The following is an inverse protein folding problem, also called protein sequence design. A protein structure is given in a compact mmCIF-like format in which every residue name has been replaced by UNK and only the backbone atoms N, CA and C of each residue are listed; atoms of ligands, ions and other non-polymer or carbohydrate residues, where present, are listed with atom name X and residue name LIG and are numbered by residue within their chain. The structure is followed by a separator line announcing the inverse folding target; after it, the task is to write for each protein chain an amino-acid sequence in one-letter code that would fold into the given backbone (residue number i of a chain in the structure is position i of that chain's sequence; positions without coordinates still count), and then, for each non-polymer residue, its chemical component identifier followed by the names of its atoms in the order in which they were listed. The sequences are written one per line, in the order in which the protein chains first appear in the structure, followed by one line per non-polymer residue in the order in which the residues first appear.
data_IF_598427556284
#
_entry.id   IF_598427556284
#
_cell.length_a   1.000
_cell.length_b   1.000
_cell.length_c   1.000
_cell.angle_alpha   90.00
_cell.angle_beta   90.00
_cell.angle_gamma   90.00
#
_symmetry.space_group_name_H-M   'P 1'
#
loop_
_entity.id
_entity.type
_entity.pdbx_description
1 polymer ?
#
# COMPACT_ATOMS: atom_id res chain seq x y z
N UNK A 1 32.69 -10.67 11.54
CA UNK A 1 32.23 -9.32 11.80
C UNK A 1 32.96 -9.41 13.01
N UNK A 2 33.75 -8.24 12.98
CA UNK A 2 33.99 -7.62 14.56
C UNK A 2 33.21 -8.13 15.59
N UNK A 3 33.59 -8.68 16.93
CA UNK A 3 32.41 -8.99 18.13
C UNK A 3 31.36 -10.32 17.71
N UNK A 4 31.68 -10.66 16.69
CA UNK A 4 30.51 -12.19 16.48
C UNK A 4 31.40 -13.14 16.43
N UNK A 5 32.82 -13.42 16.89
CA UNK A 5 33.58 -14.53 16.92
C UNK A 5 32.85 -16.12 17.56
N UNK A 6 32.45 -15.06 18.61
CA UNK A 6 31.37 -16.58 19.18
C UNK A 6 29.81 -16.95 19.11
N UNK A 7 29.72 -16.16 17.72
CA UNK A 7 28.31 -16.84 17.36
C UNK A 7 27.81 -18.24 16.78
N UNK A 8 26.79 -18.81 17.29
CA UNK A 8 26.81 -19.84 16.58
C UNK A 8 24.61 -19.70 15.36
N UNK A 9 24.69 -20.16 14.60
CA UNK A 9 23.06 -19.82 13.20
C UNK A 9 22.71 -21.19 14.18
N UNK A 10 21.61 -20.94 14.42
CA UNK A 10 21.36 -21.26 15.51
C UNK A 10 19.67 -21.79 14.68
N UNK A 11 19.21 -21.00 13.59
CA UNK A 11 17.91 -20.88 12.57
C UNK A 11 18.39 -20.62 11.29
N UNK A 12 18.10 -21.08 10.18
CA UNK A 12 17.81 -20.03 8.92
C UNK A 12 16.34 -20.22 8.81
N UNK A 13 15.86 -19.26 8.10
CA UNK A 13 14.40 -19.09 7.21
C UNK A 13 14.47 -20.42 6.26
N UNK A 14 13.42 -20.98 6.04
CA UNK A 14 13.26 -21.68 5.06
C UNK A 14 12.98 -21.18 3.71
N UNK A 15 12.60 -20.34 4.17
CA UNK A 15 11.97 -19.35 2.28
C UNK A 15 12.48 -18.03 2.73
N UNK A 16 12.89 -17.54 1.50
CA UNK A 16 13.45 -15.89 1.32
C UNK A 16 11.78 -15.23 1.81
N UNK A 17 12.19 -14.13 2.43
CA UNK A 17 11.80 -12.78 2.88
C UNK A 17 11.23 -12.36 1.49
N UNK A 18 10.54 -12.53 0.58
CA UNK A 18 10.09 -11.49 -0.79
C UNK A 18 9.35 -10.71 -0.19
N UNK A 19 9.76 -9.52 -0.36
CA UNK A 19 8.89 -7.77 -0.21
C UNK A 19 8.21 -8.02 -1.32
N UNK A 20 8.39 -7.92 -2.76
CA UNK A 20 7.84 -7.26 -3.63
C UNK A 20 7.81 -8.29 -4.93
N UNK A 21 7.04 -8.72 -5.65
CA UNK A 21 7.24 -9.21 -7.08
C UNK A 21 6.48 -8.53 -8.32
N UNK A 22 5.03 -8.61 -8.06
CA UNK A 22 3.74 -8.24 -8.78
C UNK A 22 3.17 -7.02 -8.37
N UNK A 23 2.64 -6.20 -9.13
CA UNK A 23 1.64 -5.26 -9.00
C UNK A 23 0.65 -5.86 -10.02
N UNK A 24 -0.60 -4.97 -9.56
CA UNK A 24 -1.92 -5.43 -10.55
C UNK A 24 -1.42 -3.85 -11.64
N UNK A 25 -2.29 -3.74 -12.42
CA UNK A 25 -2.48 -2.80 -13.51
C UNK A 25 -4.29 -2.44 -13.00
N UNK A 26 -3.57 -1.46 -12.18
CA UNK A 26 -5.24 -0.11 -11.62
C UNK A 26 -5.48 0.36 -12.35
N UNK A 27 -6.14 1.26 -11.94
CA UNK A 27 -6.87 2.44 -12.45
C UNK A 27 -6.43 3.73 -12.34
N UNK A 28 -5.56 3.67 -11.17
CA UNK A 28 -4.39 4.48 -10.89
C UNK A 28 -3.18 3.72 -10.38
N UNK A 29 -2.42 4.20 -11.09
CA UNK A 29 -0.71 3.36 -10.65
C UNK A 29 -0.04 4.56 -9.34
N UNK A 30 0.02 4.31 -8.30
CA UNK A 30 1.19 5.19 -7.24
C UNK A 30 2.22 5.17 -7.64
N UNK A 31 2.84 6.57 -7.82
CA UNK A 31 4.30 6.96 -8.17
C UNK A 31 4.94 7.09 -7.42
N UNK A 32 6.26 7.19 -7.81
CA UNK A 32 7.31 7.72 -6.52
C UNK A 32 7.24 9.06 -6.56
N UNK A 33 6.97 10.05 -7.26
CA UNK A 33 6.68 11.26 -7.56
C UNK A 33 5.49 11.57 -6.45
N UNK A 34 3.96 11.04 -6.64
CA UNK A 34 3.26 10.88 -5.87
C UNK A 34 3.45 11.34 -4.58
N UNK A 35 4.37 10.43 -3.84
CA UNK A 35 4.85 10.33 -2.64
C UNK A 35 6.05 11.21 -2.42
N UNK A 36 6.27 11.48 -3.07
CA UNK A 36 7.28 12.69 -2.86
C UNK A 36 7.24 14.03 -2.78
N UNK A 37 6.01 14.08 -3.52
CA UNK A 37 5.03 15.83 -3.65
C UNK A 37 4.37 15.67 -2.39
N UNK A 38 3.95 14.50 -1.88
CA UNK A 38 3.09 14.22 -0.86
C UNK A 38 1.31 14.58 -1.41
N UNK A 39 1.53 13.99 -2.07
CA UNK A 39 -0.07 13.96 -2.96
C UNK A 39 -1.44 13.56 -2.34
N UNK A 40 -2.41 14.33 -2.54
CA UNK A 40 -3.53 13.63 -1.66
C UNK A 40 -4.26 13.59 -3.18
N UNK A 41 -5.14 12.51 -2.93
CA UNK A 41 -6.35 12.54 -3.31
C UNK A 41 -7.75 12.61 -2.76
N UNK A 42 -8.27 13.06 -3.65
CA UNK A 42 -10.04 12.77 -3.79
C UNK A 42 -10.53 11.70 -3.31
N UNK A 43 -10.42 10.80 -3.91
CA UNK A 43 -10.56 8.91 -3.40
C UNK A 43 -9.52 8.72 -2.25
N UNK A 44 -9.00 9.38 -1.67
CA UNK A 44 -7.88 8.52 -0.77
C UNK A 44 -8.85 7.30 0.18
N UNK A 45 -7.89 6.19 0.55
CA UNK A 45 -8.32 5.15 1.22
C UNK A 45 -7.36 5.65 2.93
N UNK A 46 -6.48 5.75 2.64
CA UNK A 46 -5.97 6.26 3.92
C UNK A 46 -4.64 7.41 3.81
N UNK A 47 -4.43 7.76 4.97
CA UNK A 47 -3.22 8.52 5.06
C UNK A 47 -1.69 7.85 5.75
N UNK A 48 -0.95 8.03 5.01
CA UNK A 48 0.52 7.14 5.16
C UNK A 48 1.26 8.28 4.90
N UNK A 49 2.43 7.90 6.16
CA UNK A 49 4.08 8.71 6.23
C UNK A 49 5.20 7.66 6.28
N UNK A 50 5.95 7.21 5.19
CA UNK A 50 6.95 6.31 5.47
C UNK A 50 7.68 6.41 4.45
N UNK A 51 9.20 6.45 4.89
CA UNK A 51 10.30 6.61 3.97
C UNK A 51 10.06 5.64 2.89
N UNK A 52 10.28 6.07 1.93
CA UNK A 52 10.59 5.42 0.48
C UNK A 52 12.14 4.55 0.69
N UNK A 53 12.10 3.16 1.30
CA UNK A 53 13.26 2.13 1.60
C UNK A 53 13.71 1.23 0.68
N UNK A 54 14.26 1.79 -0.28
CA UNK A 54 14.99 0.78 -1.42
C UNK A 54 15.91 0.07 -0.93
N UNK A 55 16.22 -1.22 -1.08
CA UNK A 55 17.07 -2.26 -0.84
C UNK A 55 17.93 -2.35 -2.11
N UNK A 56 19.27 -2.39 -2.34
CA UNK A 56 20.15 -2.21 -3.30
C UNK A 56 20.70 -3.84 -3.38
N UNK A 57 19.95 -4.41 -4.83
CA UNK A 57 20.33 -6.24 -5.12
C UNK A 57 21.72 -6.25 -5.06
N UNK A 58 22.06 -4.92 -5.75
CA UNK A 58 24.18 -5.12 -5.73
C UNK A 58 24.78 -5.14 -4.70
N UNK A 59 24.47 -4.85 -3.66
CA UNK A 59 25.27 -4.49 -2.19
C UNK A 59 25.25 -3.23 -2.10
N UNK A 60 25.39 -2.77 -0.85
CA UNK A 60 26.12 -1.29 -0.44
C UNK A 60 24.86 -0.47 0.05
N UNK A 61 23.71 -1.60 1.04
CA UNK A 61 22.79 -1.00 1.85
C UNK A 61 21.82 -0.18 1.36
N UNK A 62 20.70 0.43 2.17
CA UNK A 62 19.69 1.19 1.55
C UNK A 62 19.78 2.62 1.33
N UNK A 63 19.06 2.95 0.30
CA UNK A 63 18.73 4.34 0.00
C UNK A 63 17.64 4.61 0.71
N UNK A 64 17.57 5.30 1.88
CA UNK A 64 15.94 6.07 2.40
C UNK A 64 15.77 7.58 2.05
N UNK A 65 14.40 7.81 1.23
CA UNK A 65 13.93 9.11 1.27
C UNK A 65 13.05 9.89 1.95
N UNK A 66 13.58 10.14 3.01
CA UNK A 66 12.52 10.74 3.93
C UNK A 66 11.25 11.21 3.41
N UNK A 67 9.74 11.24 3.86
CA UNK A 67 8.74 11.70 4.01
C UNK A 67 8.56 12.19 4.66
N UNK A 68 8.63 13.65 4.62
CA UNK A 68 8.46 14.50 6.42
C UNK A 68 7.41 15.07 6.23
N UNK A 69 5.90 14.21 6.10
CA UNK A 69 4.87 14.83 6.06
C UNK A 69 4.00 13.73 5.35
N UNK A 70 2.86 13.31 5.65
CA UNK A 70 1.93 11.90 4.89
C UNK A 70 1.63 12.69 3.29
N UNK A 71 1.35 11.49 2.88
CA UNK A 71 0.37 11.22 1.40
C UNK A 71 -0.55 10.11 1.65
N UNK A 72 -1.82 10.27 0.50
CA UNK A 72 -2.67 9.82 0.30
C UNK A 72 -2.22 8.30 -0.51
N UNK A 73 -3.31 7.32 -0.19
CA UNK A 73 -3.62 6.19 -0.77
C UNK A 73 -4.93 6.32 -1.85
N UNK A 74 -4.85 6.37 -3.43
CA UNK A 74 -6.37 6.63 -3.76
C UNK A 74 -6.93 5.26 -3.92
N UNK A 75 -8.34 4.93 -3.80
CA UNK A 75 -9.03 3.83 -3.87
C UNK A 75 -8.83 3.27 -5.67
N UNK A 76 -8.49 3.66 -6.23
CA UNK A 76 -8.27 3.30 -7.86
C UNK A 76 -6.84 2.51 -7.96
N UNK A 77 -6.02 2.91 -6.95
CA UNK A 77 -4.67 1.71 -7.00
C UNK A 77 -5.52 0.51 -6.40
N UNK A 78 -6.67 -0.16 -5.97
CA UNK A 78 -6.90 -1.13 -5.49
C UNK A 78 -7.78 -1.66 -6.53
N UNK A 79 -8.47 -0.95 -7.58
CA UNK A 79 -9.28 -1.21 -8.20
C UNK A 79 -8.34 -1.84 -9.73
N UNK A 80 -8.86 -2.86 -10.47
CA UNK A 80 -8.14 -3.91 -11.62
C UNK A 80 -8.41 -2.64 -12.45
N UNK A 81 -7.91 -2.45 -13.55
CA UNK A 81 -7.73 -2.01 -15.15
C UNK A 81 -9.33 -2.69 -15.58
N UNK A 82 -9.16 -3.70 -15.71
CA UNK A 82 -9.90 -4.81 -16.79
C UNK A 82 -10.15 -5.85 -16.30
N UNK A 83 -10.74 -5.90 -14.97
CA UNK A 83 -11.13 -7.27 -13.81
C UNK A 83 -12.13 -6.51 -13.06
N UNK A 84 -13.57 -6.99 -13.79
CA UNK A 84 -14.57 -6.16 -12.74
C UNK A 84 -14.98 -7.21 -11.56
N UNK A 85 -15.50 -6.92 -10.63
CA UNK A 85 -15.68 -7.20 -9.03
C UNK A 85 -14.41 -7.75 -8.19
N UNK A 86 -13.20 -7.34 -8.69
CA UNK A 86 -12.02 -7.45 -7.87
C UNK A 86 -11.28 -6.54 -7.38
N UNK A 87 -11.39 -6.40 -6.05
CA UNK A 87 -10.46 -5.14 -5.46
C UNK A 87 -8.95 -6.47 -4.78
N UNK A 88 -7.96 -5.53 -4.93
CA UNK A 88 -6.44 -5.91 -4.56
C UNK A 88 -6.06 -5.02 -3.47
N UNK A 89 -5.25 -5.70 -2.46
CA UNK A 89 -4.89 -5.00 -0.87
C UNK A 89 -3.57 -5.22 -0.72
N UNK A 90 -2.79 -4.38 -0.19
CA UNK A 90 -1.81 -5.14 0.64
C UNK A 90 -0.88 -4.90 -0.71
N UNK A 91 0.35 -5.44 -0.60
CA UNK A 91 1.80 -4.88 -1.19
C UNK A 91 1.56 -5.09 -2.95
N UNK A 92 0.39 -5.28 -3.75
CA UNK A 92 -0.08 -6.03 -4.72
C UNK A 92 -0.61 -4.58 -5.52
N UNK A 93 -1.12 -4.16 -4.99
CA UNK A 93 -1.83 -2.80 -5.22
C UNK A 93 -0.92 -2.25 -6.44
N UNK A 94 -1.66 -1.39 -6.91
CA UNK A 94 -1.19 -0.61 -8.43
C UNK A 94 -0.09 0.48 -7.85
N UNK A 95 0.78 0.53 -8.34
CA UNK A 95 1.98 0.95 -7.58
C UNK A 95 3.76 0.91 -8.65
N UNK A 96 4.28 1.87 -8.87
CA UNK A 96 5.68 1.76 -8.86
C UNK A 96 7.00 1.00 -7.83
N UNK A 97 7.68 0.37 -7.99
CA UNK A 97 8.60 -0.07 -7.15
C UNK A 97 9.10 0.56 -6.51
N UNK A 98 9.04 2.00 -6.77
CA UNK A 98 9.67 2.98 -5.96
C UNK A 98 8.97 3.46 -5.19
N UNK A 99 7.60 3.63 -5.01
CA UNK A 99 6.09 3.73 -3.96
C UNK A 99 6.04 2.48 -3.64
N UNK A 100 6.15 1.58 -3.75
CA UNK A 100 5.94 -0.11 -2.96
C UNK A 100 6.87 0.22 -2.04
N UNK A 101 8.02 0.70 -2.35
CA UNK A 101 9.34 0.66 -1.00
C UNK A 101 8.94 1.46 0.04
N UNK A 102 7.74 2.48 0.14
CA UNK A 102 6.84 3.08 1.17
C UNK A 102 6.14 1.94 1.76
N UNK A 103 4.82 1.68 0.70
CA UNK A 103 3.34 1.43 1.23
C UNK A 103 3.83 -0.25 1.45
N UNK A 104 4.45 -0.93 0.99
CA UNK A 104 4.79 -2.50 1.00
C UNK A 104 4.82 -3.09 2.57
N UNK A 105 4.86 -1.74 3.73
CA UNK A 105 4.55 -2.32 5.24
C UNK A 105 3.41 -2.74 5.56
N UNK A 106 3.52 -3.37 6.54
CA UNK A 106 2.29 -3.92 7.69
C UNK A 106 0.92 -2.90 7.67
N UNK A 107 1.80 -1.80 8.20
CA UNK A 107 0.23 -0.79 8.51
C UNK A 107 -0.69 -0.26 7.40
N UNK A 108 0.17 0.01 6.42
CA UNK A 108 -0.55 0.25 5.11
C UNK A 108 -1.10 -0.79 4.48
N UNK A 109 -0.55 -2.17 4.57
CA UNK A 109 -1.40 -3.51 4.49
C UNK A 109 -2.49 -3.55 4.76
N UNK A 110 -2.80 -3.52 6.03
CA UNK A 110 -3.90 -3.44 6.91
C UNK A 110 -4.82 -2.69 6.29
N UNK A 111 -4.28 -1.20 6.23
CA UNK A 111 -5.90 0.04 5.90
C UNK A 111 -6.21 -0.10 4.37
N UNK A 112 -5.16 -0.71 3.55
CA UNK A 112 -5.74 -0.99 2.39
C UNK A 112 -6.48 -2.35 1.86
N UNK A 113 -6.40 -3.13 3.28
CA UNK A 113 -7.13 -4.71 3.45
C UNK A 113 -8.28 -4.30 4.01
N UNK A 114 -8.23 -3.30 4.92
CA UNK A 114 -9.88 -2.65 5.45
C UNK A 114 -10.59 -1.81 4.45
N UNK A 115 -10.26 -0.94 3.41
CA UNK A 115 -10.96 -0.43 2.27
C UNK A 115 -11.54 -1.25 1.30
N UNK A 116 -10.77 -2.48 1.34
CA UNK A 116 -10.84 -3.52 0.06
C UNK A 116 -12.28 -3.99 0.52
N UNK A 117 -12.28 -4.80 2.00
CA UNK A 117 -12.99 -5.27 2.46
C UNK A 117 -14.59 -4.47 2.95
N UNK A 118 -14.60 -3.17 2.98
CA UNK A 118 -15.83 -2.05 3.57
C UNK A 118 -16.28 -1.78 2.03
N UNK A 119 -15.13 -1.51 0.84
CA UNK A 119 -15.63 -1.43 -0.62
C UNK A 119 -16.87 -2.47 -0.99
N UNK A 120 -16.45 -3.69 -0.82
CA UNK A 120 -16.36 -5.04 -0.99
C UNK A 120 -18.54 -4.81 -0.17
N UNK A 121 -18.25 -4.74 0.66
CA UNK A 121 -19.24 -4.89 1.84
C UNK A 121 -20.19 -3.58 0.99
N UNK A 122 -20.20 -2.28 1.10
CA UNK A 122 -20.57 -1.14 0.52
C UNK A 122 -21.46 -1.91 -0.97
N UNK A 123 -20.11 -2.47 -1.57
CA UNK A 123 -20.83 -2.55 -3.15
C UNK A 123 -22.28 -3.43 -2.93
N UNK A 124 -22.14 -4.71 -2.55
CA UNK A 124 -23.22 -5.58 -2.38
C UNK A 124 -24.13 -5.15 -1.70
N UNK A 125 -24.47 -3.88 -1.01
CA UNK A 125 -25.69 -3.10 -0.09
C UNK A 125 -26.07 -2.24 -1.07
N UNK A 126 -25.16 -1.66 -2.11
CA UNK A 126 -25.08 -0.49 -3.08
C UNK A 126 -26.17 -1.03 -4.59
N UNK A 127 -25.86 -2.66 -4.48
CA UNK A 127 -26.05 -3.53 -6.09
C UNK A 127 -25.45 -2.94 -6.72
N UNK A 128 -24.35 -2.28 -6.49
CA UNK A 128 -22.93 -1.81 -7.70
C UNK A 128 -21.76 -2.91 -7.70
N UNK A 129 -21.27 -2.25 -8.46
CA UNK A 129 -19.74 -3.31 -9.19
C UNK A 129 -18.60 -2.99 -8.11
N UNK A 130 -17.99 -3.81 -7.63
CA UNK A 130 -17.00 -3.34 -6.05
C UNK A 130 -16.09 -1.98 -6.31
N UNK A 131 -15.57 -1.82 -7.90
CA UNK A 131 -14.72 -0.39 -8.47
C UNK A 131 -15.72 0.70 -8.30
N UNK A 132 -16.71 0.48 -8.48
CA UNK A 132 -17.95 1.75 -8.29
C UNK A 132 -18.48 2.10 -7.20
N UNK A 133 -17.93 1.55 -5.86
CA UNK A 133 -18.62 2.58 -4.79
C UNK A 133 -18.18 3.75 -4.38
N UNK A 134 -19.44 4.51 -4.47
CA UNK A 134 -19.30 6.13 -4.08
C UNK A 134 -18.18 6.30 -3.07
N UNK A 135 -17.06 6.93 -3.67
CA UNK A 135 -15.79 6.88 -2.80
C UNK A 135 -16.13 7.74 -1.53
N UNK A 136 -17.22 8.93 -1.38
CA UNK A 136 -17.31 9.63 -0.22
C UNK A 136 -17.68 8.26 0.32
N UNK A 137 -18.85 7.72 0.27
CA UNK A 137 -19.62 6.62 1.12
C UNK A 137 -18.63 5.65 1.73
N UNK A 138 -17.44 5.32 1.15
CA UNK A 138 -16.54 4.55 1.40
C UNK A 138 -15.71 5.29 2.69
N UNK A 139 -15.17 6.43 2.27
CA UNK A 139 -14.12 7.48 3.25
C UNK A 139 -15.21 7.42 4.67
N UNK A 140 -16.25 7.90 4.58
CA UNK A 140 -17.28 8.08 5.71
C UNK A 140 -17.15 6.77 6.56
N UNK A 141 -17.25 6.10 5.70
CA UNK A 141 -17.61 4.20 6.71
C UNK A 141 -16.04 3.99 6.97
N UNK A 142 -15.12 4.34 6.40
CA UNK A 142 -13.73 3.67 6.78
C UNK A 142 -13.24 4.52 8.00
N UNK A 143 -13.66 6.18 7.84
CA UNK A 143 -13.62 6.84 9.15
C UNK A 143 -14.47 6.75 10.28
N UNK A 144 -15.54 6.58 9.95
CA UNK A 144 -16.09 5.68 11.26
C UNK A 144 -15.39 4.35 12.08
N UNK A 145 -14.88 3.32 11.02
CA UNK A 145 -14.79 2.24 11.83
C UNK A 145 -13.19 2.67 12.22
N UNK A 146 -12.51 3.96 12.35
CA UNK A 146 -11.61 4.64 13.26
C UNK A 146 -10.29 4.95 12.08
N UNK A 147 -10.57 4.73 11.05
CA UNK A 147 -9.14 4.70 9.46
C UNK A 147 -9.50 6.24 9.93
N UNK A 148 -7.61 6.50 9.88
CA UNK A 148 -7.16 7.86 9.79
C UNK A 148 -6.94 8.45 8.14
N UNK A 149 -7.86 8.99 7.62
CA UNK A 149 -7.98 9.81 6.26
C UNK A 149 -8.39 10.74 6.51
N UNK A 150 -6.80 11.76 6.11
CA UNK A 150 -6.40 13.45 6.05
C UNK A 150 -6.70 13.48 4.65
N UNK A 151 -7.10 14.97 4.08
CA UNK A 151 -7.32 15.69 3.35
C UNK A 151 -6.50 16.59 2.88
#
# INVERSE_FOLDING_TARGET
VPGCENIELIEMASRLGVRETRHIKGQYKLTTEDILDRKHFEDAICTFAYAIDIHNSEGGGATFHQVNDYYTIPFRCLVPEKIENLLVAGRCISGTSGAAASYRVIPCCIATGQAAGTAAALALGEGCEAGDVPTEKLRETLTRQGAVIKD
#
